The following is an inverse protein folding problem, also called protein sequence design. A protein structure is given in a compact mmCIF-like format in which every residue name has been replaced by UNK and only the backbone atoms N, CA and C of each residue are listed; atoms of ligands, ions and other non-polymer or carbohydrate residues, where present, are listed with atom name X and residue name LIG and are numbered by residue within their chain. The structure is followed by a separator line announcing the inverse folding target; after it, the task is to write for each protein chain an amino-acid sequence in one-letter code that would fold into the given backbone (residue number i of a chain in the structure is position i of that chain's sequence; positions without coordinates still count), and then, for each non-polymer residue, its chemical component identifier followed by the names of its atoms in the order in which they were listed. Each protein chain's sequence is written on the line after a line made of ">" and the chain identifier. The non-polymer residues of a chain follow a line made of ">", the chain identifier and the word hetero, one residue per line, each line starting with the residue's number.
data_IF_596171568908
#
_entry.id   IF_596171568908
#
_cell.length_a   1.000
_cell.length_b   1.000
_cell.length_c   1.000
_cell.angle_alpha   90.00
_cell.angle_beta   90.00
_cell.angle_gamma   90.00
#
_symmetry.space_group_name_H-M   'P 1'
#
loop_
_entity.id
_entity.type
_entity.pdbx_description
1 polymer ?
#
# COMPACT_ATOMS: atom_id res chain seq x y z
N UNK A 1 2.31 -6.17 19.99
CA UNK A 1 1.14 -5.18 19.87
C UNK A 1 1.45 -3.71 19.17
N UNK A 2 1.93 -2.86 20.01
CA UNK A 2 2.60 -1.52 19.21
C UNK A 2 3.47 -1.36 18.38
N UNK A 3 4.31 -2.39 18.38
CA UNK A 3 5.47 -2.47 16.86
C UNK A 3 4.62 -2.58 15.65
N UNK A 4 3.46 -3.64 15.99
CA UNK A 4 2.62 -3.91 14.50
C UNK A 4 2.02 -3.18 14.30
N UNK A 5 1.43 -2.31 15.11
CA UNK A 5 0.43 -1.13 14.33
C UNK A 5 1.64 0.12 14.21
N UNK A 6 2.73 0.30 14.74
CA UNK A 6 3.82 1.19 13.75
C UNK A 6 4.17 0.56 12.25
N UNK A 7 4.62 -0.47 12.29
CA UNK A 7 4.45 -0.95 11.20
C UNK A 7 4.01 -1.06 10.64
N UNK A 8 1.82 -1.09 10.27
CA UNK A 8 1.24 -1.07 9.67
C UNK A 8 1.21 0.40 9.22
N UNK A 9 1.58 1.21 9.96
CA UNK A 9 1.02 3.06 9.73
C UNK A 9 2.31 3.11 8.90
N UNK A 10 3.42 2.83 9.03
CA UNK A 10 4.54 2.91 7.72
C UNK A 10 4.31 2.42 6.49
N UNK A 11 4.00 0.98 6.64
CA UNK A 11 3.90 0.20 5.54
C UNK A 11 2.71 0.96 4.50
N UNK A 12 1.65 1.38 5.19
CA UNK A 12 0.38 1.92 4.78
C UNK A 12 0.46 3.33 3.81
N UNK A 13 1.99 4.11 4.94
CA UNK A 13 2.37 5.55 4.35
C UNK A 13 3.16 5.40 2.99
N UNK A 14 3.90 4.24 2.85
CA UNK A 14 4.51 4.18 2.04
C UNK A 14 4.05 3.87 0.87
N UNK A 15 3.00 2.60 1.08
CA UNK A 15 2.33 2.35 -0.25
C UNK A 15 1.50 3.53 -0.77
N UNK A 16 1.24 4.54 -0.22
CA UNK A 16 0.28 5.62 -0.77
C UNK A 16 1.47 6.47 -1.30
N UNK A 17 2.37 6.71 -0.66
CA UNK A 17 3.58 7.26 -1.36
C UNK A 17 3.87 6.99 -3.07
N UNK A 18 3.69 5.35 -2.80
CA UNK A 18 4.25 4.82 -4.33
C UNK A 18 2.91 5.07 -5.06
N UNK A 19 1.98 5.18 -4.69
CA UNK A 19 0.69 4.76 -5.77
C UNK A 19 -0.46 6.05 -5.78
N UNK A 20 0.21 6.66 -4.43
CA UNK A 20 -0.69 8.45 -5.09
C UNK A 20 -2.45 8.31 -4.22
N UNK A 21 -3.11 7.56 -4.01
CA UNK A 21 -4.42 7.12 -3.26
C UNK A 21 -4.90 8.20 -2.84
N UNK A 22 -3.94 8.33 -1.67
CA UNK A 22 -4.71 9.73 -0.90
C UNK A 22 -4.82 11.24 -1.39
N UNK A 23 -5.33 11.79 -1.35
CA UNK A 23 -4.90 13.83 -1.49
C UNK A 23 -3.62 13.72 -0.70
N UNK A 24 -2.79 13.04 0.18
CA UNK A 24 -1.76 13.79 0.97
C UNK A 24 -0.55 13.13 0.36
N UNK A 25 -0.68 12.20 -0.41
CA UNK A 25 0.71 11.82 -1.34
C UNK A 25 0.62 11.74 -2.59
N UNK A 26 -0.56 11.79 -3.16
CA UNK A 26 -0.87 12.25 -4.99
C UNK A 26 0.28 13.05 -5.24
N UNK A 27 0.37 14.45 -4.72
CA UNK A 27 1.71 15.28 -5.52
C UNK A 27 3.26 14.71 -5.51
N UNK A 28 3.55 13.54 -4.63
CA UNK A 28 4.57 12.65 -4.69
C UNK A 28 4.81 11.82 -5.49
N UNK A 29 3.50 10.93 -5.72
CA UNK A 29 2.83 10.00 -6.89
C UNK A 29 3.28 10.87 -8.07
N UNK A 30 2.39 12.05 -8.73
CA UNK A 30 2.70 13.02 -9.89
C UNK A 30 4.14 12.32 -10.55
N UNK A 31 5.46 12.39 -9.71
CA UNK A 31 6.65 12.22 -10.20
C UNK A 31 6.95 10.63 -10.55
N UNK A 32 6.24 9.85 -10.14
CA UNK A 32 6.16 8.31 -10.83
C UNK A 32 5.08 7.98 -11.43
N UNK A 33 3.94 8.67 -11.47
CA UNK A 33 2.69 8.57 -12.01
C UNK A 33 3.14 7.94 -14.06
N UNK A 34 3.80 8.89 -14.33
CA UNK A 34 4.12 8.34 -15.94
C UNK A 34 4.68 7.06 -16.16
N UNK A 35 6.06 6.33 -15.14
CA UNK A 35 6.05 5.24 -15.22
C UNK A 35 5.51 3.87 -14.74
N UNK A 36 4.59 4.61 -13.85
CA UNK A 36 3.59 3.61 -12.88
C UNK A 36 2.59 3.06 -13.79
N UNK A 37 1.52 4.33 -14.27
CA UNK A 37 0.23 4.23 -14.72
C UNK A 37 0.17 4.21 -15.96
N UNK A 38 1.53 4.63 -16.70
CA UNK A 38 1.37 4.57 -18.23
C UNK A 38 1.54 3.24 -18.84
N UNK A 39 1.80 2.00 -18.43
CA UNK A 39 2.65 0.61 -18.73
C UNK A 39 1.47 -0.68 -18.78
N UNK A 40 1.09 -0.34 -17.23
CA UNK A 40 0.12 -1.44 -16.59
C UNK A 40 -1.09 -0.91 -15.75
N UNK A 41 -1.67 0.05 -16.33
CA UNK A 41 -3.12 0.61 -15.65
C UNK A 41 -3.60 -0.34 -14.93
N UNK A 42 -4.23 -1.59 -15.22
CA UNK A 42 -4.93 -2.25 -14.90
C UNK A 42 -3.84 -3.10 -13.39
N UNK A 43 -2.70 -3.40 -13.47
CA UNK A 43 -2.13 -3.72 -12.10
C UNK A 43 -1.90 -2.62 -11.47
N UNK A 44 -1.90 -1.17 -11.84
CA UNK A 44 -1.85 -0.03 -10.93
C UNK A 44 -3.67 -0.37 -10.05
N UNK A 45 -4.44 0.27 -10.94
CA UNK A 45 -6.00 0.08 -10.61
C UNK A 45 -6.14 -1.13 -9.63
N UNK A 46 -5.56 -2.51 -9.74
CA UNK A 46 -5.65 -3.85 -9.21
C UNK A 46 -4.83 -3.33 -7.57
N UNK A 47 -3.87 -2.73 -7.42
CA UNK A 47 -2.94 -2.56 -6.18
C UNK A 47 -3.79 -0.94 -5.22
N UNK A 48 -4.23 0.03 -6.15
CA UNK A 48 -5.19 0.73 -5.37
C UNK A 48 -6.08 0.31 -4.45
N UNK A 49 -6.86 -0.46 -5.22
CA UNK A 49 -8.26 -0.86 -4.97
C UNK A 49 -7.95 -2.27 -3.20
N UNK A 50 -6.38 -2.45 -3.67
CA UNK A 50 -6.03 -3.77 -2.17
C UNK A 50 -5.27 -2.15 -1.31
N UNK A 51 -5.15 -1.25 -2.12
CA UNK A 51 -4.61 -0.38 -0.89
C UNK A 51 -5.44 0.25 -0.05
N UNK A 52 -7.00 0.52 -0.64
CA UNK A 52 -8.49 1.10 -0.14
C UNK A 52 -8.40 0.63 0.62
N UNK A 53 -8.57 -1.01 1.02
CA UNK A 53 -9.03 -2.20 1.66
C UNK A 53 -8.38 -2.17 2.59
N UNK A 54 -6.34 -2.27 2.44
CA UNK A 54 -6.41 -2.25 3.66
C UNK A 54 -6.21 -1.25 4.48
N UNK A 55 -6.15 0.11 3.85
CA UNK A 55 -6.40 1.34 4.38
C UNK A 55 -7.64 1.85 5.43
N UNK A 56 -9.06 1.24 4.71
CA UNK A 56 -10.45 1.05 5.89
C UNK A 56 -10.06 0.35 6.54
N UNK A 57 -9.50 -1.33 6.29
CA UNK A 57 -9.42 -1.93 7.27
C UNK A 57 -8.58 -1.57 8.52
N UNK A 58 -7.38 -0.34 7.98
CA UNK A 58 -6.54 -0.22 9.30
C UNK A 58 -6.71 0.84 10.21
N UNK A 59 -8.00 2.05 9.43
CA UNK A 59 -8.63 2.66 9.86
C UNK A 59 -9.61 2.53 10.88
N UNK A 60 -10.18 1.75 10.60
CA UNK A 60 -11.28 1.05 11.52
C UNK A 60 -10.71 -0.02 12.94
N UNK A 61 -10.00 -0.62 12.54
CA UNK A 61 -8.39 -0.57 13.94
C UNK A 61 -7.99 0.44 14.55
N UNK A 62 -7.95 1.60 14.27
CA UNK A 62 -8.12 2.54 15.30
C UNK A 62 -8.83 3.80 15.15
N UNK A 63 -9.81 3.53 14.77
CA UNK A 63 -11.50 4.01 15.58
C UNK A 63 -12.26 3.29 16.15
N UNK A 64 -11.96 1.80 16.26
CA UNK A 64 -12.36 1.16 17.23
C UNK A 64 -11.88 0.98 18.84
N UNK A 65 -13.12 1.09 19.82
CA UNK A 65 -12.41 1.09 20.92
C UNK A 65 -12.73 -0.77 21.45
N UNK A 66 -11.60 -1.15 21.58
CA UNK A 66 -11.02 -2.63 22.05
C UNK A 66 -10.59 -2.57 23.30
N UNK A 67 -11.77 -2.68 24.48
CA UNK A 67 -11.65 -3.04 26.07
C UNK A 67 -10.61 -4.03 26.36
N UNK A 68 -10.20 -4.08 27.89
CA UNK A 68 -9.24 -5.03 27.88
C UNK A 68 -9.77 -6.66 28.67
N UNK A 69 -11.47 -7.16 28.20
CA UNK A 69 -11.41 -8.47 27.80
C UNK A 69 -10.56 -9.21 27.03
N UNK A 70 -10.81 -10.57 27.65
CA UNK A 70 -9.65 -11.56 26.64
C UNK A 70 -10.61 -11.49 25.32
N UNK A 71 -11.65 -11.65 24.95
CA UNK A 71 -12.19 -11.53 23.53
C UNK A 71 -12.00 -10.78 23.01
N UNK A 72 -12.10 -9.31 23.86
CA UNK A 72 -12.11 -7.79 23.11
C UNK A 72 -9.96 -7.81 22.44
N UNK A 73 -9.67 -8.57 22.78
CA UNK A 73 -7.64 -8.17 22.91
C UNK A 73 -7.55 -9.73 21.55
N UNK A 74 -8.59 -10.79 21.97
CA UNK A 74 -8.38 -11.71 20.46
C UNK A 74 -8.85 -11.26 19.44
N UNK A 75 -9.95 -10.58 19.49
CA UNK A 75 -10.59 -9.98 18.37
C UNK A 75 -9.76 -9.00 17.64
N UNK A 76 -8.91 -7.56 18.27
CA UNK A 76 -7.90 -6.57 18.13
C UNK A 76 -6.75 -7.48 17.20
N UNK A 77 -6.52 -8.84 18.06
CA UNK A 77 -5.48 -9.47 17.43
C UNK A 77 -5.89 -10.37 16.34
N UNK A 78 -6.74 -10.75 15.85
CA UNK A 78 -7.53 -11.27 14.28
C UNK A 78 -7.47 -9.95 13.44
N UNK A 79 -7.91 -9.29 13.93
CA UNK A 79 -8.00 -7.75 12.75
C UNK A 79 -6.41 -7.42 12.37
N UNK A 80 -5.53 -6.80 13.06
CA UNK A 80 -3.97 -6.78 13.03
C UNK A 80 -3.61 -8.21 12.15
N UNK A 81 -4.22 -8.98 12.64
CA UNK A 81 -3.68 -10.20 11.30
C UNK A 81 -4.42 -10.42 10.28
N UNK A 82 -5.25 -9.81 10.15
CA UNK A 82 -6.37 -9.60 8.75
C UNK A 82 -5.64 -9.10 7.65
N UNK A 83 -4.88 -6.76 9.10
CA UNK A 83 -4.60 -6.22 8.22
C UNK A 83 -3.47 -6.79 7.64
N UNK A 84 -2.45 -7.42 8.20
CA UNK A 84 -1.01 -7.91 7.82
C UNK A 84 -1.01 -8.71 6.72
N UNK A 85 -2.19 -9.63 6.66
CA UNK A 85 -2.38 -10.91 5.57
C UNK A 85 -2.84 -10.14 4.20
N UNK A 86 -3.31 -8.99 4.28
CA UNK A 86 -3.85 -7.92 2.80
C UNK A 86 -2.54 -7.29 2.77
N UNK A 87 -1.85 -6.31 3.72
CA UNK A 87 -0.49 -5.98 3.47
C UNK A 87 0.45 -6.40 3.05
N UNK A 88 0.63 -8.33 2.59
CA UNK A 88 1.65 -8.36 2.46
C UNK A 88 1.38 -8.58 0.79
N UNK A 89 -0.05 -8.82 0.58
CA UNK A 89 -0.43 -9.21 -0.73
C UNK A 89 -0.36 -7.96 -1.54
N UNK A 90 -0.66 -6.69 -1.26
CA UNK A 90 -0.34 -5.07 -1.54
C UNK A 90 1.24 -4.93 -1.82
N UNK A 91 2.40 -5.37 -1.08
CA UNK A 91 3.68 -5.42 -1.23
C UNK A 91 3.37 -5.90 -2.46
N UNK A 92 3.27 -7.74 -2.65
CA UNK A 92 3.33 -8.42 -3.61
C UNK A 92 3.26 -7.66 -5.37
N UNK A 93 2.18 -6.86 -5.14
CA UNK A 93 1.45 -5.91 -5.96
C UNK A 93 2.42 -4.90 -6.15
N UNK A 94 3.05 -4.05 -5.33
CA UNK A 94 3.70 -2.78 -5.66
C UNK A 94 5.20 -3.63 -6.04
N UNK A 95 5.68 -4.31 -5.83
CA UNK A 95 6.82 -5.72 -6.55
C UNK A 95 6.44 -5.63 -8.34
N UNK A 96 5.61 -6.22 -8.57
CA UNK A 96 5.09 -6.25 -9.59
C UNK A 96 4.61 -5.19 -10.35
N UNK A 97 4.51 -3.97 -9.81
CA UNK A 97 4.64 -2.57 -10.50
C UNK A 97 5.62 -2.07 -10.99
N UNK A 98 6.27 -2.50 -9.62
CA UNK A 98 7.97 -1.69 -10.15
C UNK A 98 8.75 -2.61 -10.93
N UNK A 99 8.71 -4.34 -11.00
CA UNK A 99 9.07 -4.85 -12.04
C UNK A 99 8.72 -4.69 -13.44
N UNK A 100 7.75 -4.49 -13.36
CA UNK A 100 7.02 -4.29 -15.05
C UNK A 100 7.61 -2.81 -15.12
N UNK A 101 8.02 -1.49 -14.26
CA UNK A 101 8.11 -0.47 -14.52
C UNK A 101 10.20 -0.17 -15.51
N UNK A 102 10.32 -1.26 -14.41
CA UNK A 102 12.46 -1.43 -14.24
C UNK A 102 12.56 -2.07 -15.96
N UNK A 103 11.95 -3.44 -16.24
CA UNK A 103 11.95 -3.88 -17.34
C UNK A 103 11.81 -3.39 -18.78
N UNK A 104 11.20 -2.89 -18.26
CA UNK A 104 10.75 -0.86 -19.19
C UNK A 104 11.78 -0.38 -19.80
N UNK A 105 12.48 0.19 -19.01
CA UNK A 105 13.38 1.34 -18.73
C UNK A 105 14.69 0.88 -19.76
N UNK A 106 14.72 0.10 -20.70
CA UNK A 106 15.46 0.76 -21.60
C UNK A 106 15.26 1.86 -22.75
N UNK A 107 15.85 2.65 -22.12
CA UNK A 107 16.32 4.03 -21.90
C UNK A 107 17.20 3.98 -23.27
N UNK A 108 16.34 4.62 -24.42
CA UNK A 108 16.76 5.00 -25.69
C UNK A 108 18.39 5.82 -25.64
N UNK A 109 19.05 5.16 -26.30
CA UNK A 109 20.57 5.81 -25.83
C UNK A 109 20.26 7.33 -26.70
N UNK A 110 19.68 8.08 -27.72
CA UNK A 110 19.08 9.18 -27.66
C UNK A 110 18.32 10.00 -26.57
N UNK A 111 18.27 9.61 -25.32
CA UNK A 111 17.88 10.27 -24.17
C UNK A 111 18.95 10.46 -22.94
N UNK A 112 19.86 9.88 -23.32
CA UNK A 112 21.66 9.86 -22.52
C UNK A 112 22.47 10.50 -22.95
N UNK A 113 22.45 11.11 -24.09
CA UNK A 113 23.43 11.83 -24.76
C UNK A 113 23.03 13.57 -24.32
#
# INVERSE_FOLDING_TARGET
>A
MSSALVNLDASVTQADIILGVTDKNKYINDNYEMYLGAKNSSLKTSAENIFREVKNSYDKLLSENYSLSKSSIENKTNDILNILAKNITLYEQLVNILNNSITSSSFSQTQLD
#
